data_IF_037071056115
#
_entry.id   IF_037071056115
#
_cell.length_a   1.000
_cell.length_b   1.000
_cell.length_c   1.000
_cell.angle_alpha   90.00
_cell.angle_beta   90.00
_cell.angle_gamma   90.00
#
_symmetry.space_group_name_H-M   'P 1'
#
loop_
_entity.id
_entity.type
_entity.pdbx_description
1 polymer ?
#
# COMPACT_ATOMS: atom_id res chain seq x y z
N UNK A 1 -37.90 5.96 19.04
CA UNK A 1 -36.87 4.90 19.89
C UNK A 1 -35.98 4.46 18.55
N UNK A 2 -35.60 4.83 17.80
CA UNK A 2 -34.21 4.14 17.07
C UNK A 2 -33.61 3.91 18.00
N UNK A 3 -32.43 2.91 17.73
CA UNK A 3 -31.44 2.72 18.75
C UNK A 3 -30.33 3.21 17.86
N UNK A 4 -28.85 4.05 18.96
CA UNK A 4 -27.86 3.83 18.09
C UNK A 4 -27.61 2.51 18.11
N UNK A 5 -26.84 2.35 16.90
CA UNK A 5 -26.66 1.10 16.49
C UNK A 5 -24.75 0.89 17.18
N UNK A 6 -24.87 0.31 18.20
CA UNK A 6 -23.56 -0.04 18.88
C UNK A 6 -22.11 -0.53 17.70
N UNK A 7 -22.24 -0.56 16.66
CA UNK A 7 -21.61 -1.17 15.86
C UNK A 7 -21.22 0.48 14.75
N UNK A 8 -21.81 1.82 14.85
CA UNK A 8 -21.56 3.25 13.99
C UNK A 8 -19.52 3.15 14.58
N UNK A 9 -19.10 2.60 13.78
CA UNK A 9 -17.57 2.91 14.14
C UNK A 9 -17.78 4.03 13.03
N UNK A 10 -17.30 5.11 14.14
CA UNK A 10 -17.20 6.75 13.18
C UNK A 10 -15.61 6.09 12.67
N UNK A 11 -15.83 6.60 11.11
CA UNK A 11 -14.54 6.61 11.06
C UNK A 11 -13.46 7.73 11.32
N UNK A 12 -12.96 7.52 12.02
CA UNK A 12 -12.34 8.85 12.77
C UNK A 12 -10.66 8.53 12.44
N UNK A 13 -10.68 9.14 11.18
CA UNK A 13 -9.41 9.12 10.90
C UNK A 13 -7.77 9.51 11.49
N UNK A 14 -8.09 9.73 12.74
CA UNK A 14 -7.29 9.98 14.08
C UNK A 14 -6.89 8.67 14.64
N UNK A 15 -7.62 8.04 14.54
CA UNK A 15 -7.47 6.56 15.53
C UNK A 15 -6.48 5.46 14.50
N UNK A 16 -6.55 6.20 13.24
CA UNK A 16 -5.73 4.90 12.21
C UNK A 16 -4.04 5.33 12.50
N UNK A 17 -3.40 4.47 12.50
CA UNK A 17 -1.86 4.56 12.40
C UNK A 17 -1.73 5.74 11.03
N UNK A 18 -0.33 6.55 11.33
CA UNK A 18 0.22 7.02 10.42
C UNK A 18 0.69 6.37 9.17
N UNK A 19 1.64 5.50 9.53
CA UNK A 19 1.77 4.11 8.81
C UNK A 19 0.86 3.51 7.18
N UNK A 20 -0.18 3.39 8.04
CA UNK A 20 -1.46 2.88 7.14
C UNK A 20 -2.21 4.19 6.68
N UNK A 21 -1.71 5.72 7.24
CA UNK A 21 -2.84 6.90 6.48
C UNK A 21 -1.69 7.54 5.26
N UNK A 22 -0.34 6.88 6.00
CA UNK A 22 1.04 7.10 4.54
C UNK A 22 0.97 6.05 3.20
N UNK A 23 0.25 5.03 3.42
CA UNK A 23 0.26 4.06 2.58
C UNK A 23 0.10 4.67 1.25
N UNK A 24 1.06 4.56 0.59
CA UNK A 24 0.62 5.12 -1.24
C UNK A 24 -0.45 4.21 -2.11
N UNK A 25 -1.17 4.96 -2.49
CA UNK A 25 -2.19 4.15 -3.47
C UNK A 25 -1.86 3.82 -4.83
N UNK A 26 -0.76 4.54 -4.92
CA UNK A 26 -0.34 4.50 -6.64
C UNK A 26 0.97 4.26 -6.64
N UNK A 27 1.53 3.52 -7.61
CA UNK A 27 2.98 3.40 -7.76
C UNK A 27 3.72 3.87 -7.89
N UNK A 28 2.96 5.32 -8.50
CA UNK A 28 3.79 6.92 -8.48
C UNK A 28 4.17 7.74 -7.17
N UNK A 29 2.87 7.05 -6.69
CA UNK A 29 3.54 7.60 -4.45
C UNK A 29 4.09 6.90 -3.79
N UNK A 30 5.09 5.86 -4.15
CA UNK A 30 5.94 5.32 -4.15
C UNK A 30 7.36 6.06 -4.00
N UNK A 31 8.03 6.00 -2.80
CA UNK A 31 9.37 6.47 -2.68
C UNK A 31 10.02 5.80 -2.74
N UNK A 32 11.82 5.97 -3.12
CA UNK A 32 12.66 5.34 -2.64
C UNK A 32 12.92 4.12 -3.59
N UNK A 33 12.76 3.34 -4.39
CA UNK A 33 12.37 2.09 -5.07
C UNK A 33 12.52 2.39 -6.39
N UNK A 34 12.43 3.48 -6.85
CA UNK A 34 12.20 3.81 -8.93
C UNK A 34 13.22 2.68 -9.48
N UNK A 35 14.42 1.83 -9.27
CA UNK A 35 15.14 0.81 -9.46
C UNK A 35 13.78 -0.81 -10.18
N UNK A 36 13.07 -0.84 -8.77
CA UNK A 36 12.20 -2.01 -9.32
C UNK A 36 10.80 -1.47 -9.62
N UNK A 37 10.45 -0.16 -9.00
CA UNK A 37 9.11 -0.09 -9.21
C UNK A 37 8.97 1.53 -10.29
N UNK A 38 10.00 1.92 -10.74
CA UNK A 38 10.19 2.97 -11.64
C UNK A 38 9.29 2.75 -12.86
N UNK A 39 8.97 3.50 -13.66
CA UNK A 39 8.84 3.64 -14.99
C UNK A 39 9.71 2.91 -16.00
N UNK A 40 8.84 2.01 -16.74
CA UNK A 40 9.62 0.70 -17.32
C UNK A 40 9.85 -0.24 -16.69
N UNK A 41 10.21 -0.44 -15.54
CA UNK A 41 10.58 -1.25 -14.60
C UNK A 41 9.84 -2.45 -14.58
N UNK A 42 10.64 -3.93 -14.71
CA UNK A 42 10.09 -4.92 -14.57
C UNK A 42 8.78 -5.26 -13.99
N UNK A 43 9.23 -4.95 -12.63
CA UNK A 43 7.46 -4.98 -11.65
C UNK A 43 6.76 -4.62 -12.02
N UNK A 44 7.05 -2.88 -12.37
CA UNK A 44 6.01 -2.23 -12.33
C UNK A 44 4.99 -2.38 -14.08
N UNK A 45 5.77 -3.88 -15.08
CA UNK A 45 5.16 -3.69 -16.23
C UNK A 45 4.35 -4.78 -15.71
N UNK A 46 4.51 -5.69 -15.01
CA UNK A 46 4.21 -7.04 -14.98
C UNK A 46 3.37 -6.98 -13.87
N UNK A 47 2.80 -6.15 -13.19
CA UNK A 47 1.95 -5.49 -11.88
C UNK A 47 0.81 -4.71 -13.05
N UNK A 48 1.18 -3.75 -13.82
CA UNK A 48 0.16 -2.73 -15.19
C UNK A 48 -0.43 -4.15 -16.01
N UNK A 49 -0.25 -5.30 -16.31
CA UNK A 49 0.12 -6.04 -17.39
C UNK A 49 -0.95 -7.21 -16.47
N UNK A 50 -1.12 -7.28 -14.85
CA UNK A 50 -1.75 -8.04 -14.07
C UNK A 50 -1.14 -9.58 -14.34
N UNK A 51 0.16 -9.58 -14.71
CA UNK A 51 0.72 -10.59 -14.95
C UNK A 51 2.07 -11.44 -13.47
N UNK A 52 1.35 -10.79 -12.79
CA UNK A 52 2.44 -10.87 -11.45
C UNK A 52 2.39 -12.81 -11.26
N UNK A 53 3.15 -13.43 -10.93
CA UNK A 53 3.58 -14.93 -10.16
C UNK A 53 4.09 -14.44 -8.60
N UNK A 54 4.49 -15.30 -7.61
CA UNK A 54 5.13 -15.52 -6.46
C UNK A 54 5.97 -14.44 -7.03
N UNK A 55 5.99 -13.68 -5.90
CA UNK A 55 7.05 -12.40 -5.90
C UNK A 55 7.47 -12.85 -4.37
N UNK A 56 8.64 -12.59 -3.45
CA UNK A 56 9.57 -12.61 -2.11
C UNK A 56 10.40 -11.21 -2.67
N UNK A 57 9.42 -10.32 -1.46
CA UNK A 57 9.75 -8.73 -1.08
C UNK A 57 10.87 -9.11 -0.22
N UNK A 58 12.16 -8.72 -0.20
CA UNK A 58 13.31 -8.36 0.78
C UNK A 58 13.76 -7.40 0.66
N UNK A 59 13.97 -6.66 1.73
CA UNK A 59 15.38 -5.74 2.05
C UNK A 59 15.41 -5.35 3.08
N UNK A 60 15.71 -3.77 3.72
CA UNK A 60 15.98 -3.40 5.16
C UNK A 60 14.69 -2.97 5.61
N UNK A 61 14.15 -2.86 6.95
CA UNK A 61 13.35 -2.40 7.70
C UNK A 61 12.56 -0.92 7.13
N UNK A 62 11.32 -0.58 6.77
CA UNK A 62 10.90 0.04 6.39
C UNK A 62 10.68 0.91 4.50
N UNK A 63 11.26 0.09 4.46
CA UNK A 63 11.42 0.07 2.61
C UNK A 63 10.33 -0.06 2.05
N UNK A 64 9.05 0.14 2.52
CA UNK A 64 8.10 -0.33 2.22
C UNK A 64 7.45 -1.76 1.04
N UNK A 65 7.68 -3.10 1.93
CA UNK A 65 8.05 -3.91 1.32
C UNK A 65 6.43 -4.45 1.55
N UNK A 66 5.72 -4.17 2.91
CA UNK A 66 4.63 -4.40 3.47
C UNK A 66 3.33 -3.82 2.62
N UNK A 67 4.24 -2.25 2.04
CA UNK A 67 3.29 -1.20 1.05
C UNK A 67 3.24 -2.08 -0.38
N UNK A 68 3.68 -2.60 -0.91
CA UNK A 68 4.22 -3.01 -2.45
C UNK A 68 3.26 -4.67 -1.94
N UNK A 69 3.23 -5.37 -1.37
CA UNK A 69 1.86 -6.27 -1.22
C UNK A 69 0.97 -5.88 -1.14
#
# INVERSE_FOLDING_TARGET
MAGNDLFETTDDTRSIPLAARMRPRTLDEFVGQDHIVGPGRLLRRAIAADQIGSVIFSGPPGTGKTTLA
#
